data_IF_717841490591
#
_entry.id   IF_717841490591
#
_cell.length_a   1.000
_cell.length_b   1.000
_cell.length_c   1.000
_cell.angle_alpha   90.00
_cell.angle_beta   90.00
_cell.angle_gamma   90.00
#
_symmetry.space_group_name_H-M   'P 1'
#
loop_
_entity.id
_entity.type
_entity.pdbx_description
1 polymer ?
#
# COMPACT_ATOMS: atom_id res chain seq x y z
N UNK A 1 16.99 -14.06 5.82
CA UNK A 1 15.82 -14.34 6.04
C UNK A 1 14.72 -14.32 4.67
N UNK A 2 13.92 -15.30 4.60
CA UNK A 2 12.74 -15.12 3.16
C UNK A 2 12.39 -13.38 3.31
N UNK A 3 11.72 -13.32 4.47
CA UNK A 3 11.44 -11.78 4.23
C UNK A 3 11.92 -10.32 3.68
N UNK A 4 13.44 -10.58 4.03
CA UNK A 4 14.01 -9.56 3.27
C UNK A 4 13.93 -9.56 1.90
N UNK A 5 13.58 -11.01 1.48
CA UNK A 5 13.30 -10.88 -0.52
C UNK A 5 12.37 -10.54 -0.60
N UNK A 6 11.64 -10.84 -0.10
CA UNK A 6 10.15 -11.10 -0.19
C UNK A 6 9.37 -9.50 -0.10
N UNK A 7 9.59 -9.08 1.32
CA UNK A 7 8.48 -8.11 1.32
C UNK A 7 9.33 -6.77 1.08
N UNK A 8 10.68 -7.04 0.90
CA UNK A 8 11.92 -5.71 0.64
C UNK A 8 10.59 -5.49 -1.23
N UNK A 9 10.74 -6.50 -1.97
CA UNK A 9 10.54 -6.69 -3.54
C UNK A 9 9.29 -6.03 -3.41
N UNK A 10 8.05 -6.79 -2.75
CA UNK A 10 6.60 -6.47 -2.65
C UNK A 10 6.70 -4.47 -2.61
N UNK A 11 7.34 -3.91 -1.62
CA UNK A 11 7.59 -2.80 -1.23
C UNK A 11 8.14 -1.76 -2.76
N UNK A 12 9.10 -2.34 -3.23
CA UNK A 12 9.99 -2.06 -4.22
C UNK A 12 8.67 -1.64 -5.26
N UNK A 13 7.86 -2.69 -5.59
CA UNK A 13 6.92 -2.62 -6.77
C UNK A 13 6.14 -1.32 -6.28
N UNK A 14 5.72 -1.50 -5.32
CA UNK A 14 4.73 -0.07 -4.93
C UNK A 14 5.24 1.34 -4.70
N UNK A 15 6.45 1.23 -4.45
CA UNK A 15 7.19 2.71 -4.39
C UNK A 15 7.60 2.67 -5.94
N UNK A 16 7.56 1.96 -7.28
CA UNK A 16 8.46 1.86 -8.48
C UNK A 16 9.99 2.31 -8.39
N UNK A 17 10.83 1.36 -7.09
CA UNK A 17 11.85 1.40 -7.01
C UNK A 17 12.38 0.02 -8.01
N UNK A 18 12.29 -0.03 -8.79
CA UNK A 18 12.29 -1.29 -9.62
C UNK A 18 13.34 -2.41 -10.43
N UNK A 19 14.21 -0.98 -11.31
CA UNK A 19 15.09 -1.18 -11.40
C UNK A 19 16.54 -1.43 -10.37
N UNK A 20 17.16 -2.67 -10.82
CA UNK A 20 18.24 -3.36 -10.46
C UNK A 20 19.92 -2.20 -10.45
N UNK A 21 19.67 -1.88 -11.79
CA UNK A 21 20.71 -1.25 -12.02
C UNK A 21 20.90 0.23 -11.28
N UNK A 22 19.63 1.12 -11.09
CA UNK A 22 19.65 2.33 -10.62
C UNK A 22 18.58 2.39 -9.35
N UNK A 23 18.65 1.82 -8.55
CA UNK A 23 17.96 1.65 -7.32
C UNK A 23 17.91 2.97 -6.96
N UNK A 24 17.17 3.71 -6.68
CA UNK A 24 16.88 5.30 -5.46
C UNK A 24 16.77 4.73 -4.04
N UNK A 25 16.49 3.32 -3.80
CA UNK A 25 17.19 3.06 -2.12
C UNK A 25 17.31 1.87 -2.39
N UNK A 26 18.90 1.80 -0.72
CA UNK A 26 19.35 1.06 -0.09
C UNK A 26 18.65 -0.26 -0.16
N UNK A 27 19.04 -1.56 -0.51
CA UNK A 27 18.78 -2.52 0.63
C UNK A 27 18.35 -2.47 2.13
N UNK A 28 19.13 -2.17 3.00
CA UNK A 28 19.18 -1.78 4.32
C UNK A 28 18.08 -0.30 4.37
N UNK A 29 17.87 0.18 3.64
CA UNK A 29 17.00 1.41 3.67
C UNK A 29 15.71 1.21 3.79
N UNK A 30 15.44 -0.18 2.58
CA UNK A 30 13.95 -0.28 2.42
C UNK A 30 13.96 -1.48 3.65
N UNK A 31 14.51 -2.52 4.20
CA UNK A 31 14.36 -3.45 4.88
C UNK A 31 14.13 -2.89 6.41
N UNK A 32 14.99 -1.31 6.47
CA UNK A 32 15.01 -0.87 7.93
C UNK A 32 13.51 0.15 8.36
N UNK A 33 12.82 0.19 6.40
CA UNK A 33 11.56 0.78 6.37
C UNK A 33 10.96 -0.11 6.70
N UNK A 34 10.59 -1.60 6.59
CA UNK A 34 9.52 -2.46 6.52
C UNK A 34 9.38 -2.90 8.18
N UNK A 35 10.85 -3.12 8.73
CA UNK A 35 10.86 -3.59 10.36
C UNK A 35 10.46 -2.10 11.00
N UNK A 36 10.36 -0.39 10.78
CA UNK A 36 9.83 0.31 11.38
C UNK A 36 8.43 0.06 11.19
N UNK A 37 7.74 -0.29 9.84
CA UNK A 37 6.12 -0.29 9.66
C UNK A 37 5.81 -1.92 10.66
N UNK A 38 6.49 -2.49 10.24
CA UNK A 38 6.38 -4.15 11.29
C UNK A 38 5.81 -3.29 12.59
N UNK A 39 6.92 -2.42 13.06
CA UNK A 39 6.95 -2.13 14.68
C UNK A 39 5.41 -1.10 15.02
N UNK A 40 5.22 -0.48 13.85
CA UNK A 40 4.15 0.71 13.76
C UNK A 40 2.54 -0.47 13.66
N UNK A 41 2.51 -1.64 13.00
CA UNK A 41 1.54 -2.18 12.21
C UNK A 41 1.06 -3.51 13.66
N UNK A 42 2.03 -3.36 14.59
CA UNK A 42 1.78 -4.65 15.52
C UNK A 42 1.73 -3.43 16.78
N UNK A 43 1.56 -2.47 16.50
CA UNK A 43 0.77 -1.25 17.94
C UNK A 43 -0.25 -1.41 17.64
N UNK A 44 -1.16 -1.11 15.97
CA UNK A 44 -2.38 -1.31 15.24
C UNK A 44 -3.16 -2.28 15.33
N UNK A 45 -2.39 -3.62 15.14
CA UNK A 45 -3.04 -4.19 15.48
C UNK A 45 -2.81 -5.69 15.89
N UNK A 46 -3.12 -6.86 16.48
CA UNK A 46 -2.56 -8.11 17.21
C UNK A 46 -2.76 -9.40 16.19
N UNK A 47 -2.08 -10.00 15.65
CA UNK A 47 -1.55 -11.07 14.88
C UNK A 47 -1.86 -12.09 15.69
N UNK A 48 -1.75 -13.21 14.78
CA UNK A 48 -2.15 -14.56 15.23
C UNK A 48 -0.11 -14.94 15.85
N UNK A 49 0.46 -14.50 15.25
CA UNK A 49 2.01 -14.99 15.52
C UNK A 49 2.57 -13.67 16.15
N UNK A 50 3.34 -14.13 17.60
CA UNK A 50 4.07 -13.04 18.20
C UNK A 50 5.12 -13.03 17.48
N UNK A 51 5.27 -11.36 16.89
CA UNK A 51 6.72 -11.28 15.83
C UNK A 51 8.09 -10.28 17.10
N UNK A 52 8.88 -10.54 17.48
CA UNK A 52 10.13 -10.39 17.49
C UNK A 52 10.59 -9.09 16.69
N UNK A 53 10.75 -8.28 16.70
CA UNK A 53 11.18 -7.03 16.05
C UNK A 53 12.25 -6.39 16.44
N UNK A 54 13.48 -6.19 15.81
CA UNK A 54 14.42 -5.21 16.42
C UNK A 54 15.22 -4.84 15.01
N UNK A 55 14.73 -3.69 14.94
CA UNK A 55 15.07 -2.32 13.73
C UNK A 55 16.77 -2.17 13.63
N UNK A 56 17.46 -2.02 14.08
CA UNK A 56 18.98 -2.31 14.43
C UNK A 56 19.38 -3.35 13.87
N UNK A 57 19.15 -4.30 14.56
CA UNK A 57 19.55 -5.52 14.15
C UNK A 57 19.46 -6.16 12.64
N UNK A 58 18.37 -5.29 11.97
CA UNK A 58 17.23 -6.17 10.72
C UNK A 58 16.88 -7.53 11.23
N UNK A 59 16.30 -7.73 12.40
CA UNK A 59 15.96 -8.86 12.87
C UNK A 59 14.59 -8.67 12.79
N UNK A 60 13.46 -10.17 12.30
CA UNK A 60 11.84 -10.11 12.69
C UNK A 60 11.91 -11.23 12.28
N UNK A 61 11.31 -12.07 13.73
CA UNK A 61 11.49 -13.30 13.98
C UNK A 61 9.53 -13.63 15.07
N UNK A 62 9.06 -14.95 14.47
CA UNK A 62 9.01 -15.82 13.06
C UNK A 62 9.26 -15.09 11.63
N UNK A 63 9.41 -15.83 10.50
CA UNK A 63 9.49 -15.15 9.36
C UNK A 63 8.46 -14.94 8.98
N UNK A 64 7.32 -14.07 8.62
CA UNK A 64 6.25 -14.18 8.42
C UNK A 64 5.84 -14.51 6.94
N UNK A 65 6.99 -14.75 6.08
CA UNK A 65 6.95 -15.50 4.52
C UNK A 65 7.15 -17.08 4.50
N UNK A 66 8.06 -17.80 5.91
CA UNK A 66 7.85 -19.32 5.98
C UNK A 66 6.57 -20.15 6.33
N UNK A 67 6.58 -20.60 5.37
CA UNK A 67 5.18 -22.19 5.15
C UNK A 67 4.41 -22.30 6.68
N UNK A 68 5.21 -22.37 7.76
CA UNK A 68 4.53 -22.81 8.64
C UNK A 68 4.25 -21.55 9.82
N UNK A 69 4.41 -20.21 9.16
CA UNK A 69 4.63 -19.26 10.39
C UNK A 69 3.91 -17.95 9.09
N UNK A 70 3.75 -18.52 7.71
CA UNK A 70 2.82 -17.80 7.04
C UNK A 70 1.93 -17.08 7.48
N UNK A 71 1.92 -15.30 7.53
CA UNK A 71 1.04 -14.72 7.83
C UNK A 71 0.91 -13.51 6.54
N UNK A 72 0.40 -13.35 5.56
CA UNK A 72 -0.58 -12.82 4.51
C UNK A 72 -0.93 -11.65 4.73
N UNK A 73 -1.46 -11.41 6.20
CA UNK A 73 -2.43 -9.77 6.48
C UNK A 73 -0.90 -9.50 7.21
N UNK A 74 0.07 -10.09 8.41
CA UNK A 74 1.24 -9.03 8.64
C UNK A 74 1.59 -8.19 7.78
N UNK A 75 2.17 -9.61 6.29
CA UNK A 75 3.25 -8.94 5.04
C UNK A 75 2.34 -8.25 4.16
N UNK A 76 1.01 -8.00 4.42
CA UNK A 76 0.64 -6.90 3.51
C UNK A 76 -0.02 -5.40 4.00
N UNK A 77 0.09 -5.61 5.59
CA UNK A 77 -0.48 -4.98 6.12
C UNK A 77 1.11 -3.57 6.03
N UNK A 78 1.92 -4.38 6.76
CA UNK A 78 3.62 -3.60 6.76
C UNK A 78 4.27 -3.15 5.48
N UNK A 79 4.03 -4.24 4.39
CA UNK A 79 3.98 -3.79 2.88
C UNK A 79 3.75 -2.24 2.38
N UNK A 80 1.99 -2.27 2.95
CA UNK A 80 1.78 -1.02 2.47
C UNK A 80 1.79 0.28 3.48
N UNK A 81 2.07 -0.25 4.89
CA UNK A 81 2.88 0.54 5.52
C UNK A 81 4.09 1.44 5.02
N UNK A 82 4.88 0.58 4.87
CA UNK A 82 6.21 0.63 4.69
C UNK A 82 6.33 1.86 2.77
N UNK A 83 5.19 1.43 2.24
CA UNK A 83 5.15 2.20 0.85
C UNK A 83 4.22 3.43 1.47
N UNK A 84 3.20 3.67 2.44
CA UNK A 84 3.30 4.77 3.08
C UNK A 84 4.09 5.78 3.26
N UNK A 85 5.39 5.15 4.31
CA UNK A 85 6.65 6.03 4.79
C UNK A 85 7.49 6.22 3.95
N UNK A 86 7.62 6.02 3.03
CA UNK A 86 8.43 5.81 1.89
C UNK A 86 7.88 7.42 0.65
N UNK A 87 6.58 7.25 0.42
CA UNK A 87 5.94 8.17 -0.22
C UNK A 87 5.63 9.10 0.80
N UNK A 88 5.37 9.15 1.81
CA UNK A 88 5.56 10.27 2.75
C UNK A 88 6.65 10.94 2.89
N UNK A 89 7.55 10.41 2.86
CA UNK A 89 8.95 11.19 3.11
C UNK A 89 9.50 11.58 1.54
N UNK A 90 9.30 11.55 0.15
CA UNK A 90 9.39 11.82 -0.99
C UNK A 90 8.76 13.38 -1.28
N UNK A 91 7.34 13.44 -0.32
CA UNK A 91 6.58 14.68 -0.51
C UNK A 91 7.07 15.39 0.71
N UNK A 92 8.06 15.27 1.67
CA UNK A 92 8.51 15.93 2.15
C UNK A 92 9.83 16.77 1.74
N UNK A 93 10.44 15.98 0.61
CA UNK A 93 11.75 16.30 -0.25
C UNK A 93 11.45 17.38 -1.30
N UNK A 94 10.40 16.58 -1.81
CA UNK A 94 9.71 17.32 -3.33
C UNK A 94 9.19 18.58 -2.83
N UNK A 95 8.60 18.81 -1.64
CA UNK A 95 7.93 20.06 -1.49
C UNK A 95 9.07 21.11 -1.26
N UNK A 96 10.01 20.76 -0.38
CA UNK A 96 11.39 21.85 -0.72
C UNK A 96 11.52 22.01 -2.18
N UNK A 97 11.65 21.74 -2.96
CA UNK A 97 12.15 21.95 -4.54
C UNK A 97 10.81 22.05 -5.16
N UNK A 98 9.81 22.73 -4.38
CA UNK A 98 8.57 23.10 -5.11
C UNK A 98 9.00 24.72 -5.67
N UNK A 99 9.36 24.95 -6.51
CA UNK A 99 9.64 25.95 -7.01
C UNK A 99 8.69 26.87 -8.58
N UNK A 100 8.42 27.93 -8.76
CA UNK A 100 7.32 28.45 -9.62
C UNK A 100 7.76 29.19 -10.19
N UNK A 101 8.41 29.51 -11.14
CA UNK A 101 9.08 30.83 -12.32
C UNK A 101 7.73 30.96 -13.28
N UNK A 102 7.73 31.91 -13.58
CA UNK A 102 6.61 32.69 -14.63
C UNK A 102 7.73 33.94 -15.35
N UNK A 103 7.63 33.82 -16.22
CA UNK A 103 8.44 34.82 -17.52
C UNK A 103 6.95 34.86 -18.44
N UNK A 104 6.26 36.19 -18.33
CA UNK A 104 5.41 36.40 -19.63
C UNK A 104 4.63 34.80 -19.78
N UNK A 105 4.14 34.62 -21.02
CA UNK A 105 3.29 33.15 -21.52
C UNK A 105 3.92 31.99 -21.17
N UNK A 106 5.40 31.97 -20.50
CA UNK A 106 6.34 31.16 -19.72
C UNK A 106 6.15 30.62 -18.52
N UNK A 107 6.36 29.57 -18.35
CA UNK A 107 5.82 28.92 -16.61
C UNK A 107 6.50 27.42 -16.57
N UNK A 108 7.53 27.63 -15.11
CA UNK A 108 8.02 26.32 -14.60
C UNK A 108 7.40 26.28 -13.57
N UNK A 109 6.95 25.37 -13.21
CA UNK A 109 6.09 25.11 -11.96
C UNK A 109 6.28 23.45 -11.26
N UNK A 110 6.69 23.41 -10.71
CA UNK A 110 7.13 22.62 -9.70
C UNK A 110 6.26 21.78 -8.76
N UNK A 111 6.06 23.00 -8.50
CA UNK A 111 4.75 22.14 -7.50
C UNK A 111 3.59 21.10 -7.61
N UNK A 112 3.74 21.21 -8.60
CA UNK A 112 2.59 19.47 -9.32
C UNK A 112 2.95 18.91 -8.47
N UNK A 113 4.30 18.24 -8.98
CA UNK A 113 4.55 17.35 -8.38
C UNK A 113 4.33 16.74 -6.90
N UNK A 114 4.88 17.89 -6.05
CA UNK A 114 4.35 17.10 -4.75
C UNK A 114 3.05 17.16 -3.80
N UNK A 115 2.16 17.70 -5.32
CA UNK A 115 0.63 17.67 -5.39
C UNK A 115 0.15 16.19 -5.58
N UNK A 116 0.85 15.46 -6.94
CA UNK A 116 0.78 14.48 -6.78
C UNK A 116 0.79 13.44 -6.28
N UNK A 117 2.10 13.43 -5.41
CA UNK A 117 2.67 12.53 -4.41
C UNK A 117 1.82 13.14 -3.34
N UNK A 118 1.27 13.99 -2.96
CA UNK A 118 0.61 13.45 -1.80
C UNK A 118 -1.12 13.25 -2.18
N UNK A 119 -1.29 13.22 -3.62
CA UNK A 119 -2.52 12.31 -3.78
C UNK A 119 -2.23 10.85 -3.49
N UNK A 120 -1.15 10.08 -4.12
CA UNK A 120 -0.54 8.98 -4.20
C UNK A 120 -0.74 8.28 -2.35
N UNK A 121 -0.12 9.54 -1.89
CA UNK A 121 0.39 9.13 -0.10
C UNK A 121 -1.45 8.88 0.76
N UNK A 122 -2.15 9.60 0.34
CA UNK A 122 -3.29 9.72 0.37
C UNK A 122 -4.41 8.30 -0.04
N UNK A 123 -4.10 7.81 -1.02
CA UNK A 123 -5.07 6.60 -1.64
C UNK A 123 -4.19 5.60 -1.17
N UNK A 124 -2.52 5.15 -0.76
CA UNK A 124 -2.15 4.51 -0.13
C UNK A 124 -2.41 4.11 1.20
N UNK A 125 -2.32 5.52 2.28
CA UNK A 125 -3.04 5.32 3.35
C UNK A 125 -4.42 4.97 3.26
N UNK A 126 -5.42 5.00 2.80
CA UNK A 126 -6.48 4.96 2.55
C UNK A 126 -6.74 3.49 2.40
N UNK A 127 -5.76 2.64 1.14
CA UNK A 127 -6.03 1.15 1.17
C UNK A 127 -5.63 0.48 1.96
N UNK A 128 -4.44 1.50 3.03
CA UNK A 128 -3.45 0.42 4.47
C UNK A 128 -4.98 0.80 4.98
N UNK A 129 -5.42 1.67 5.41
CA UNK A 129 -6.67 1.95 6.77
C UNK A 129 -7.55 0.88 6.00
N UNK A 130 -8.40 1.00 4.65
CA UNK A 130 -9.50 -0.23 4.28
C UNK A 130 -8.57 -1.85 4.72
N UNK A 131 -7.47 -1.93 4.40
CA UNK A 131 -6.80 -3.51 4.94
C UNK A 131 -7.09 -3.72 6.39
N UNK A 132 -6.83 -2.90 7.28
CA UNK A 132 -6.42 -2.78 8.51
C UNK A 132 -7.77 -3.12 8.88
N UNK A 133 -9.19 -2.13 8.16
CA UNK A 133 -10.17 -2.46 8.98
C UNK A 133 -11.15 -3.92 8.38
N UNK A 134 -10.42 -4.15 7.33
CA UNK A 134 -11.15 -5.45 7.17
C UNK A 134 -10.41 -6.76 8.19
N UNK A 135 -9.12 -6.93 8.16
CA UNK A 135 -8.09 -7.65 9.11
C UNK A 135 -9.27 -7.89 10.33
N UNK A 136 -9.49 -6.50 10.72
CA UNK A 136 -10.20 -6.23 12.26
C UNK A 136 -11.74 -6.81 12.45
N UNK A 137 -11.94 -6.82 11.42
CA UNK A 137 -13.77 -7.42 10.87
C UNK A 137 -13.43 -8.63 10.84
N UNK A 138 -12.49 -9.26 10.63
CA UNK A 138 -12.54 -10.88 11.03
C UNK A 138 -12.56 -11.03 9.93
N UNK A 139 -12.84 -10.40 8.23
CA UNK A 139 -12.18 -10.97 6.78
C UNK A 139 -10.76 -10.99 6.79
N UNK A 140 -10.79 -12.31 6.38
CA UNK A 140 -9.39 -12.45 5.82
C UNK A 140 -8.84 -11.62 4.91
N UNK A 141 -7.61 -10.91 4.89
CA UNK A 141 -6.90 -9.93 3.86
C UNK A 141 -6.55 -11.11 2.80
N UNK A 142 -6.51 -12.07 2.82
CA UNK A 142 -5.77 -12.68 2.09
C UNK A 142 -7.22 -12.89 0.75
N UNK A 143 -6.34 -11.94 -0.14
CA UNK A 143 -7.07 -12.00 -1.41
C UNK A 143 -7.53 -10.82 -2.19
N UNK A 144 -7.59 -9.89 -1.21
CA UNK A 144 -8.70 -9.04 -1.73
C UNK A 144 -7.57 -7.71 -2.30
N UNK A 145 -7.40 -7.60 -3.42
CA UNK A 145 -6.72 -7.37 -4.55
C UNK A 145 -6.23 -5.42 -4.15
N UNK A 146 -4.81 -5.92 -3.89
CA UNK A 146 -4.08 -4.90 -4.18
C UNK A 146 -3.05 -4.97 -5.60
N UNK A 147 -3.83 -4.48 -6.90
CA UNK A 147 -3.37 -4.73 -7.81
C UNK A 147 -4.02 -3.31 -8.65
N UNK A 148 -3.13 -2.02 -8.74
CA UNK A 148 -3.69 -0.54 -9.91
C UNK A 148 -5.02 -0.30 -9.63
N UNK A 149 -5.23 0.81 -10.59
CA UNK A 149 -6.45 1.62 -10.46
C UNK A 149 -7.75 1.29 -10.73
N UNK A 150 -7.76 -0.10 -11.12
CA UNK A 150 -8.26 -0.93 -11.74
C UNK A 150 -8.35 -2.46 -11.65
N UNK A 151 -8.39 -2.58 -9.81
CA UNK A 151 -8.65 -3.63 -8.96
C UNK A 151 -10.05 -4.36 -8.86
N UNK A 152 -10.09 -5.23 -8.50
CA UNK A 152 -11.61 -5.89 -8.81
C UNK A 152 -12.55 -6.05 -7.55
N UNK A 153 -12.25 -5.02 -6.80
CA UNK A 153 -12.99 -4.94 -5.45
C UNK A 153 -14.03 -3.79 -5.91
N UNK A 154 -13.98 -2.97 -6.69
CA UNK A 154 -14.56 -2.32 -6.64
C UNK A 154 -16.14 -2.37 -6.94
N UNK A 155 -16.24 -3.98 -7.46
CA UNK A 155 -17.69 -4.59 -8.32
C UNK A 155 -18.37 -5.80 -6.84
N UNK A 156 -18.30 -5.12 -5.83
CA UNK A 156 -19.39 -4.99 -4.84
C UNK A 156 -20.12 -4.30 -4.08
N UNK A 157 -20.41 -3.43 -5.44
CA UNK A 157 -21.94 -2.40 -5.45
C UNK A 157 -22.80 -3.62 -5.38
N UNK A 158 -23.54 -4.02 -4.86
CA UNK A 158 -25.30 -4.48 -3.68
C UNK A 158 -26.21 -4.73 -5.16
N UNK A 159 -26.33 -5.59 -5.90
CA UNK A 159 -27.48 -5.70 -6.27
C UNK A 159 -28.55 -6.87 -5.48
N UNK A 160 -28.80 -6.36 -4.40
CA UNK A 160 -29.88 -6.68 -3.65
C UNK A 160 -31.10 -6.50 -3.71
N UNK A 161 -32.39 -6.75 -4.73
CA UNK A 161 -33.46 -6.24 -5.25
C UNK A 161 -33.52 -4.72 -5.01
N UNK A 162 -34.14 -5.01 -6.79
CA UNK A 162 -35.46 -5.02 -6.46
C UNK A 162 -35.88 -4.92 -8.32
N UNK A 163 -36.37 -6.32 -8.82
CA UNK A 163 -37.03 -6.24 -10.03
C UNK A 163 -38.94 -6.19 -9.70
N UNK A 164 -39.32 -5.15 -10.58
CA UNK A 164 -40.90 -5.44 -10.34
C UNK A 164 -41.69 -4.09 -11.41
N UNK A 165 -40.86 -3.67 -12.37
CA UNK A 165 -41.66 -2.78 -13.03
C UNK A 165 -42.28 -3.54 -14.07
N UNK A 166 -43.68 -4.11 -13.20
CA UNK A 166 -44.69 -4.60 -14.49
C UNK A 166 -45.20 -3.77 -15.67
N UNK A 167 -44.48 -2.90 -16.06
CA UNK A 167 -44.98 -1.74 -16.98
C UNK A 167 -44.32 -1.86 -18.39
N UNK A 168 -44.78 -3.22 -19.46
CA UNK A 168 -44.03 -3.26 -20.81
C UNK A 168 -44.38 -4.72 -21.64
N UNK A 169 -46.03 -4.40 -22.30
CA UNK A 169 -46.25 -5.40 -22.93
C UNK A 169 -45.47 -5.44 -24.43
N UNK A 170 -45.42 -6.75 -24.79
CA UNK A 170 -45.34 -7.42 -26.03
C UNK A 170 -46.01 -8.71 -25.96
N UNK A 171 -47.09 -8.21 -26.90
CA UNK A 171 -47.89 -9.96 -27.94
C UNK A 171 -46.57 -10.04 -28.69
N UNK A 172 -46.65 -11.73 -28.77
CA UNK A 172 -46.84 -12.06 -30.03
C UNK A 172 -46.38 -13.62 -29.56
N UNK A 173 -47.50 -14.38 -30.96
CA UNK A 173 -48.01 -15.35 -31.58
C UNK A 173 -47.73 -16.59 -30.19
#
# INVERSE_FOLDING_TARGET
MSWQGQISTMVRYLVNDIDPLNYKYSPKRIETTVLVSAQLVTLDTDFNNTYSINIEQCYLSPDPTDADTKDDAFITLVTLKSACLIIGSEIKTESGNAISIKDGPSAIDLRGVSSTLLTLYKDLNDKYSQALMNYRSGNSIAGKAILGPYSPASDFVTRNYSDSDLRGGYFRY
#
